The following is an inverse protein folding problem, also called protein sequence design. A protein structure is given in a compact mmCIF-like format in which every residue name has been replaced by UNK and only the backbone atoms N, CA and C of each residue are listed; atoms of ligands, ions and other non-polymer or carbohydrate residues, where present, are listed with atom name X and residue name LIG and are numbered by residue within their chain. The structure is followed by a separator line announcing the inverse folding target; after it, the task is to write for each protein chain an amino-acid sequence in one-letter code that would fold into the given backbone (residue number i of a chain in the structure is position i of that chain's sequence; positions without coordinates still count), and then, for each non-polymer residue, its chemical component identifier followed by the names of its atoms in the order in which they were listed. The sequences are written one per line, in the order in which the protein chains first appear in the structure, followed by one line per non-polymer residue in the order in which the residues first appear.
data_IF_257628855344
#
_entry.id   IF_257628855344
#
_cell.length_a   1.000
_cell.length_b   1.000
_cell.length_c   1.000
_cell.angle_alpha   90.00
_cell.angle_beta   90.00
_cell.angle_gamma   90.00
#
_symmetry.space_group_name_H-M   'P 1'
#
loop_
_entity.id
_entity.type
_entity.pdbx_description
1 polymer ?
#
# COMPACT_ATOMS: atom_id res chain seq x y z
N UNK A 1 -0.68 -11.64 -20.48
CA UNK A 1 -1.57 -10.89 -19.67
C UNK A 1 -0.59 -10.87 -18.37
N UNK A 2 -1.05 -9.31 -17.85
CA UNK A 2 -0.87 -9.46 -16.35
C UNK A 2 -1.61 -10.14 -15.85
N UNK A 3 -1.40 -10.41 -14.28
CA UNK A 3 -3.22 -10.99 -13.38
C UNK A 3 -3.60 -10.03 -13.45
N UNK A 4 -5.08 -10.26 -13.61
CA UNK A 4 -6.20 -9.53 -13.14
C UNK A 4 -7.40 -10.33 -12.52
N UNK A 5 -7.49 -9.06 -10.85
CA UNK A 5 -8.28 -9.74 -10.00
C UNK A 5 -9.57 -9.38 -10.38
N UNK A 6 -10.82 -10.43 -10.68
CA UNK A 6 -11.89 -9.91 -10.20
C UNK A 6 -11.94 -9.76 -8.89
N UNK A 7 -13.54 -8.90 -8.89
CA UNK A 7 -13.81 -8.60 -7.92
C UNK A 7 -15.39 -8.31 -7.70
N UNK A 8 -16.05 -8.49 -7.37
CA UNK A 8 -17.95 -8.68 -7.65
C UNK A 8 -18.02 -6.72 -7.08
N UNK A 9 -19.10 -6.52 -8.05
CA UNK A 9 -19.21 -5.08 -8.01
C UNK A 9 -20.28 -4.96 -6.54
N UNK A 10 -19.52 -4.03 -5.09
CA UNK A 10 -20.13 -3.44 -4.26
C UNK A 10 -21.09 -2.58 -4.30
N UNK A 11 -22.20 -2.51 -4.00
CA UNK A 11 -23.35 -1.24 -3.62
C UNK A 11 -22.90 -0.49 -2.50
N UNK A 12 -22.98 0.68 -2.97
CA UNK A 12 -22.88 2.22 -2.17
C UNK A 12 -23.28 2.09 -0.82
N UNK A 13 -25.02 1.51 -0.84
CA UNK A 13 -25.67 1.44 0.38
C UNK A 13 -25.51 1.30 1.42
N UNK A 14 -24.54 0.15 1.75
CA UNK A 14 -24.11 -0.43 3.12
C UNK A 14 -23.56 1.16 3.75
N UNK A 15 -22.56 1.38 2.90
CA UNK A 15 -21.83 3.06 3.27
C UNK A 15 -23.07 4.38 3.58
N UNK A 16 -23.89 4.15 3.11
CA UNK A 16 -24.92 5.07 2.94
C UNK A 16 -25.03 5.88 4.47
N UNK A 17 -25.28 4.83 5.49
CA UNK A 17 -25.65 5.39 7.13
C UNK A 17 -24.42 5.42 8.07
N UNK A 18 -23.25 5.55 7.05
CA UNK A 18 -21.93 5.93 7.34
C UNK A 18 -21.43 7.13 7.19
N UNK A 19 -21.60 7.64 5.61
CA UNK A 19 -20.91 8.46 5.08
C UNK A 19 -22.16 9.68 4.89
N UNK A 20 -23.61 9.35 4.87
CA UNK A 20 -24.51 9.80 5.05
C UNK A 20 -24.86 10.49 3.50
N UNK A 21 -26.47 11.32 3.31
CA UNK A 21 -26.73 10.91 1.50
C UNK A 21 -27.03 11.97 0.93
N UNK A 22 -26.02 13.43 1.31
CA UNK A 22 -25.19 14.12 0.65
C UNK A 22 -23.71 13.59 -0.13
N UNK A 23 -23.06 12.77 0.89
CA UNK A 23 -22.05 12.21 0.70
C UNK A 23 -21.97 11.07 -0.73
N UNK A 24 -23.52 10.38 -0.36
CA UNK A 24 -23.89 9.00 -1.11
C UNK A 24 -24.28 9.78 -2.11
N UNK A 25 -25.04 10.62 -2.31
CA UNK A 25 -25.65 11.45 -3.60
C UNK A 25 -24.59 12.40 -4.72
N UNK A 26 -23.28 12.66 -3.95
CA UNK A 26 -21.97 13.22 -4.48
C UNK A 26 -21.48 11.88 -5.57
N UNK A 27 -21.63 10.87 -4.44
CA UNK A 27 -20.84 9.92 -5.43
C UNK A 27 -21.13 9.78 -6.46
N UNK A 28 -22.75 9.05 -6.63
CA UNK A 28 -23.47 8.66 -7.70
C UNK A 28 -23.81 10.03 -8.76
N UNK A 29 -23.23 11.26 -8.56
CA UNK A 29 -22.86 12.56 -9.73
C UNK A 29 -22.27 12.39 -10.33
N UNK A 30 -20.46 12.22 -9.54
CA UNK A 30 -19.14 11.76 -9.87
C UNK A 30 -19.16 10.91 -10.41
N UNK A 31 -19.18 9.57 -10.21
CA UNK A 31 -19.50 8.55 -11.09
C UNK A 31 -20.36 8.59 -12.60
N UNK A 32 -21.48 9.05 -12.12
CA UNK A 32 -22.05 9.33 -13.61
C UNK A 32 -21.50 10.10 -14.58
N UNK A 33 -20.45 11.02 -14.43
CA UNK A 33 -20.03 12.07 -15.15
C UNK A 33 -19.12 11.69 -15.81
N UNK A 34 -18.27 10.46 -15.14
CA UNK A 34 -17.36 9.55 -15.50
C UNK A 34 -18.30 7.99 -16.57
N UNK A 35 -19.19 8.00 -16.52
CA UNK A 35 -19.47 6.66 -17.34
C UNK A 35 -18.67 6.57 -18.63
N UNK A 36 -18.51 5.12 -19.08
CA UNK A 36 -17.52 5.15 -20.14
C UNK A 36 -16.11 5.18 -20.13
N UNK A 37 -15.80 5.89 -19.17
CA UNK A 37 -14.36 5.84 -18.71
C UNK A 37 -14.00 4.32 -18.42
N UNK A 38 -12.85 4.09 -19.05
CA UNK A 38 -12.12 2.69 -18.82
C UNK A 38 -11.09 2.82 -17.86
N UNK A 39 -10.82 2.68 -16.34
CA UNK A 39 -9.97 2.83 -15.59
C UNK A 39 -9.01 1.47 -15.67
N UNK A 40 -7.77 1.70 -15.40
CA UNK A 40 -7.18 0.54 -14.78
C UNK A 40 -6.32 0.59 -13.09
N UNK A 41 -6.06 -0.10 -12.69
CA UNK A 41 -4.65 0.36 -11.84
C UNK A 41 -3.76 -0.86 -11.68
N UNK A 42 -2.63 -0.62 -11.26
CA UNK A 42 -1.53 -1.43 -11.57
C UNK A 42 -1.04 -1.23 -10.70
N UNK A 43 -0.57 -2.53 -9.75
CA UNK A 43 0.33 -2.61 -8.18
C UNK A 43 1.35 -3.95 -8.41
N UNK A 44 1.92 -4.36 -7.44
CA UNK A 44 3.12 -5.19 -7.29
C UNK A 44 2.32 -6.70 -7.11
N UNK A 45 0.87 -7.01 -6.13
CA UNK A 45 0.81 -7.89 -5.56
C UNK A 45 -0.70 -7.76 -5.41
N UNK A 46 -1.51 -8.90 -5.77
CA UNK A 46 -2.96 -8.55 -5.18
C UNK A 46 -3.30 -9.14 -3.52
N UNK A 47 -2.47 -9.30 -3.11
CA UNK A 47 -2.37 -10.18 -1.79
C UNK A 47 -1.59 -9.34 -0.48
N UNK A 48 -1.93 -9.28 0.48
CA UNK A 48 -0.85 -8.80 1.54
C UNK A 48 -0.23 -7.41 1.31
N UNK A 49 -0.48 -6.32 2.00
CA UNK A 49 0.15 -4.92 2.17
C UNK A 49 -1.18 -4.01 2.25
N UNK A 50 -1.07 -2.71 2.28
CA UNK A 50 -2.11 -1.79 2.43
C UNK A 50 -2.76 -1.63 1.41
N UNK A 51 -1.98 -1.23 0.05
CA UNK A 51 -2.53 -1.14 -1.19
C UNK A 51 -3.33 -2.26 -1.35
N UNK A 52 -3.23 -3.18 -1.66
CA UNK A 52 -4.07 -4.76 -2.14
C UNK A 52 -5.44 -4.52 -0.99
N UNK A 53 -5.19 -3.92 -0.31
CA UNK A 53 -6.47 -4.26 0.92
C UNK A 53 -7.14 -2.92 0.56
N UNK A 54 -6.85 -1.52 0.08
CA UNK A 54 -7.21 -0.46 -0.13
C UNK A 54 -7.96 -0.69 -1.89
N UNK A 55 -7.61 -1.15 -2.94
CA UNK A 55 -7.88 -1.57 -4.12
C UNK A 55 -9.43 -2.39 -4.41
N UNK A 56 -8.81 -3.75 -3.14
CA UNK A 56 -10.24 -4.83 -2.79
C UNK A 56 -11.56 -3.92 -2.32
N UNK A 57 -11.07 -2.95 -1.71
CA UNK A 57 -12.87 -2.29 -1.66
C UNK A 57 -12.81 -0.97 -2.19
N UNK A 58 -11.98 -0.14 -2.70
CA UNK A 58 -11.69 0.98 -4.23
C UNK A 58 -12.83 0.67 -5.21
N UNK A 59 -11.82 -0.43 -5.67
CA UNK A 59 -12.46 -1.12 -7.21
C UNK A 59 -13.89 -1.34 -6.80
N UNK A 60 -14.10 -2.56 -5.95
CA UNK A 60 -14.92 -3.21 -5.52
C UNK A 60 -16.31 -1.91 -5.43
N UNK A 61 -16.23 -1.26 -4.82
CA UNK A 61 -16.79 -0.05 -5.21
C UNK A 61 -17.34 0.70 -6.49
N UNK A 62 -16.18 1.49 -6.85
CA UNK A 62 -16.18 1.49 -8.47
C UNK A 62 -16.79 0.92 -9.33
N UNK A 63 -16.67 -0.12 -9.32
CA UNK A 63 -17.63 -1.18 -10.34
C UNK A 63 -19.16 -1.45 -10.09
N UNK A 64 -19.61 -0.99 -8.63
CA UNK A 64 -20.56 -0.75 -7.67
C UNK A 64 -21.35 0.84 -8.08
N UNK A 65 -20.60 1.12 -8.63
CA UNK A 65 -21.08 2.62 -9.04
C UNK A 65 -21.54 2.69 -10.40
N UNK A 66 -20.59 1.66 -11.29
CA UNK A 66 -21.35 1.44 -12.29
C UNK A 66 -19.94 2.23 -13.39
N UNK A 67 -18.89 2.49 -12.71
CA UNK A 67 -17.67 2.50 -13.54
C UNK A 67 -16.79 1.29 -14.19
N UNK A 68 -15.89 1.16 -15.60
CA UNK A 68 -15.26 0.46 -15.91
C UNK A 68 -14.12 0.30 -15.32
N UNK A 69 -13.85 -0.52 -14.48
CA UNK A 69 -12.31 -0.75 -13.61
C UNK A 69 -12.08 -1.87 -13.84
N UNK A 70 -10.33 -1.81 -14.24
CA UNK A 70 -9.77 -3.21 -13.99
C UNK A 70 -8.93 -3.41 -13.22
N UNK A 71 -8.08 -4.23 -12.64
CA UNK A 71 -7.09 -4.15 -11.26
C UNK A 71 -5.95 -5.46 -11.91
N UNK A 72 -5.01 -4.63 -12.47
CA UNK A 72 -4.14 -5.92 -13.45
C UNK A 72 -2.89 -5.60 -11.99
N UNK A 73 -2.18 -7.16 -11.65
CA UNK A 73 -0.97 -7.15 -10.96
C UNK A 73 -0.08 -7.58 -11.88
N UNK A 74 1.52 -6.86 -11.71
CA UNK A 74 2.36 -7.15 -12.42
C UNK A 74 3.17 -8.45 -12.04
N UNK A 75 3.67 -9.11 -12.77
CA UNK A 75 4.91 -10.44 -12.89
C UNK A 75 6.24 -9.82 -12.52
N UNK A 76 6.56 -10.77 -11.88
CA UNK A 76 8.34 -10.85 -11.48
C UNK A 76 8.97 -11.84 -10.78
N UNK A 77 10.05 -12.06 -10.54
CA UNK A 77 10.71 -13.13 -10.50
C UNK A 77 11.60 -12.73 -8.72
N UNK A 78 11.50 -13.66 -8.10
CA UNK A 78 12.55 -13.22 -6.91
C UNK A 78 13.54 -11.82 -7.17
N UNK A 79 14.30 -11.83 -8.30
CA UNK A 79 15.59 -10.78 -8.65
C UNK A 79 14.64 -9.49 -8.22
N UNK A 80 13.71 -9.64 -9.02
CA UNK A 80 12.51 -8.28 -9.63
C UNK A 80 12.17 -8.13 -8.28
N UNK A 81 11.95 -8.60 -7.27
CA UNK A 81 11.33 -7.85 -6.24
C UNK A 81 12.01 -7.49 -5.23
N UNK A 82 13.18 -8.51 -4.80
CA UNK A 82 14.51 -7.91 -4.27
C UNK A 82 14.84 -6.96 -4.70
N UNK A 83 14.78 -6.20 -5.35
CA UNK A 83 16.00 -5.01 -6.30
C UNK A 83 14.26 -3.88 -5.81
N UNK A 84 13.22 -4.25 -6.33
CA UNK A 84 12.22 -3.31 -6.17
C UNK A 84 11.77 -2.81 -4.67
N UNK A 85 12.07 -4.42 -4.01
CA UNK A 85 11.95 -3.68 -2.42
C UNK A 85 13.10 -2.77 -1.73
N UNK A 86 14.92 -2.81 -2.48
CA UNK A 86 15.57 -2.32 -2.16
C UNK A 86 15.21 -0.24 -2.50
N UNK A 87 14.28 -0.72 -4.00
CA UNK A 87 14.44 0.69 -4.23
C UNK A 87 13.45 1.44 -3.21
N UNK A 88 12.41 0.44 -2.99
CA UNK A 88 11.15 0.52 -2.28
C UNK A 88 11.68 1.46 -0.67
N UNK A 89 12.87 0.67 -0.18
CA UNK A 89 13.31 1.00 0.83
C UNK A 89 14.57 2.33 0.91
N UNK A 90 14.82 2.48 -0.47
CA UNK A 90 15.99 3.33 -0.63
C UNK A 90 14.81 5.15 -0.73
N UNK A 91 13.50 4.39 -1.33
CA UNK A 91 13.40 5.75 -1.80
C UNK A 91 13.14 6.36 -0.12
N UNK A 92 12.59 5.91 1.26
CA UNK A 92 12.36 5.39 2.25
C UNK A 92 13.28 6.42 3.11
N UNK A 93 14.29 6.40 2.65
CA UNK A 93 15.77 6.98 3.14
C UNK A 93 16.53 5.82 3.57
N UNK A 94 16.35 4.49 3.01
CA UNK A 94 17.01 3.66 3.01
C UNK A 94 18.38 3.39 2.40
N UNK A 95 19.62 2.79 3.18
CA UNK A 95 21.26 2.41 2.43
C UNK A 95 20.23 1.58 1.39
N UNK A 96 20.92 1.80 -0.03
CA UNK A 96 21.06 0.65 -1.15
C UNK A 96 21.91 1.42 -2.35
N UNK A 97 22.37 0.43 -2.98
CA UNK A 97 23.57 0.74 -3.64
C UNK A 97 22.71 -0.07 -5.18
N UNK A 98 22.34 0.99 -5.75
CA UNK A 98 21.80 0.97 -7.02
C UNK A 98 22.90 0.39 -8.37
N UNK A 99 23.16 -0.64 -8.17
CA UNK A 99 24.03 -1.35 -9.44
C UNK A 99 23.43 -1.59 -10.84
N UNK A 100 24.40 -1.27 -12.32
CA UNK A 100 23.94 -1.37 -12.84
C UNK A 100 22.52 -3.00 -13.28
N UNK A 101 23.24 -3.97 -12.93
CA UNK A 101 22.22 -4.95 -13.20
C UNK A 101 21.04 -4.77 -12.43
N UNK A 102 21.00 -4.24 -11.07
CA UNK A 102 19.88 -4.30 -10.62
C UNK A 102 18.93 -3.20 -11.34
N UNK A 103 19.41 -2.19 -11.95
CA UNK A 103 18.61 -1.06 -12.70
C UNK A 103 18.14 -1.89 -14.45
N UNK A 104 19.11 -3.53 -14.66
CA UNK A 104 18.59 -3.72 -16.30
C UNK A 104 17.28 -4.86 -15.70
N UNK A 105 17.82 -5.38 -14.23
CA UNK A 105 16.59 -6.74 -13.77
C UNK A 105 15.32 -5.88 -13.87
N UNK A 106 15.59 -4.30 -12.81
CA UNK A 106 13.98 -3.45 -12.95
C UNK A 106 13.74 -2.83 -14.60
N UNK A 107 14.38 -2.61 -15.39
CA UNK A 107 14.11 -2.36 -16.61
C UNK A 107 13.46 -3.50 -17.45
N UNK A 108 13.82 -4.77 -17.58
CA UNK A 108 13.40 -5.45 -17.94
C UNK A 108 12.55 -6.77 -17.82
N UNK A 109 12.05 -6.39 -16.76
CA UNK A 109 10.90 -6.75 -15.92
C UNK A 109 9.84 -5.86 -16.17
N UNK A 110 10.15 -4.04 -16.10
CA UNK A 110 9.36 -3.50 -16.49
C UNK A 110 8.89 -3.59 -18.30
N UNK A 111 9.97 -3.41 -18.63
CA UNK A 111 9.29 -3.48 -20.21
C UNK A 111 8.54 -5.26 -20.30
N UNK A 112 8.79 -6.12 -19.86
CA UNK A 112 7.68 -7.66 -20.25
C UNK A 112 6.83 -7.29 -19.36
N UNK A 113 6.40 -6.26 -18.47
CA UNK A 113 5.38 -6.67 -17.82
C UNK A 113 4.29 -5.39 -18.37
N UNK A 114 5.21 -4.25 -19.37
CA UNK A 114 4.33 -3.33 -20.24
C UNK A 114 3.87 -3.81 -21.57
N UNK A 115 4.23 -5.19 -22.23
CA UNK A 115 4.02 -6.02 -23.29
C UNK A 115 3.29 -7.59 -22.83
N UNK A 116 3.03 -7.43 -22.06
CA UNK A 116 1.83 -7.89 -21.07
C UNK A 116 0.28 -7.38 -20.62
N UNK A 117 0.47 -5.94 -20.20
CA UNK A 117 -0.63 -5.46 -20.54
C UNK A 117 -1.76 -5.24 -21.51
N UNK A 118 -2.75 -5.79 -21.40
CA UNK A 118 -3.52 -5.81 -21.69
C UNK A 118 -4.55 -4.93 -21.75
N UNK A 119 -5.47 -4.65 -22.53
CA UNK A 119 -6.96 -3.31 -23.22
C UNK A 119 -6.27 -1.72 -23.28
N UNK A 120 -6.87 -1.34 -23.86
CA UNK A 120 -6.75 0.38 -23.95
C UNK A 120 -7.65 1.10 -22.87
N UNK A 121 -7.46 2.21 -22.11
CA UNK A 121 -7.71 2.47 -21.31
C UNK A 121 -7.79 3.94 -21.07
N UNK A 122 -8.07 5.27 -20.87
CA UNK A 122 -8.62 5.99 -20.35
C UNK A 122 -7.67 6.70 -19.32
N UNK A 123 -7.78 5.88 -18.49
CA UNK A 123 -6.92 6.54 -16.93
C UNK A 123 -6.36 5.08 -16.74
N UNK A 124 -5.01 5.14 -16.76
CA UNK A 124 -3.87 4.14 -15.62
C UNK A 124 -3.79 4.89 -14.14
N UNK A 125 -3.95 3.92 -13.66
CA UNK A 125 -3.41 4.47 -11.96
C UNK A 125 -2.08 3.57 -11.57
N UNK A 126 -1.13 3.85 -11.44
CA UNK A 126 0.32 2.99 -11.15
C UNK A 126 0.48 3.60 -9.76
N UNK A 127 0.35 2.34 -8.90
CA UNK A 127 0.41 2.07 -7.73
C UNK A 127 2.39 2.20 -7.09
N UNK A 128 2.37 2.65 -6.81
CA UNK A 128 3.98 2.47 -5.95
C UNK A 128 5.52 2.51 -7.42
N UNK A 129 6.60 2.26 -6.35
CA UNK A 129 7.70 2.06 -7.92
C UNK A 129 7.74 0.95 -8.18
N UNK A 130 7.52 0.08 -8.10
CA UNK A 130 7.70 -1.36 -8.97
C UNK A 130 7.00 -1.38 -10.15
N UNK A 131 5.68 -0.73 -10.75
CA UNK A 131 5.11 -0.64 -11.77
C UNK A 131 5.67 0.91 -12.49
N UNK A 132 6.34 1.31 -11.43
CA UNK A 132 6.46 2.59 -12.44
C UNK A 132 6.85 3.51 -13.74
N UNK A 133 7.81 2.19 -14.21
CA UNK A 133 8.46 2.45 -15.73
C UNK A 133 7.78 1.62 -16.53
N UNK A 134 6.51 0.96 -16.48
CA UNK A 134 5.57 0.74 -17.44
C UNK A 134 5.04 1.74 -18.27
N UNK A 135 4.78 2.82 -17.72
CA UNK A 135 4.52 3.83 -18.73
C UNK A 135 5.28 4.36 -19.43
N UNK A 136 7.03 4.24 -19.29
CA UNK A 136 8.25 4.25 -20.31
C UNK A 136 7.96 3.32 -21.26
N UNK A 137 7.83 2.30 -21.67
CA UNK A 137 7.86 0.86 -22.42
C UNK A 137 5.67 1.69 -22.67
N UNK A 138 5.00 2.14 -22.64
CA UNK A 138 3.91 2.44 -23.27
C UNK A 138 3.56 3.86 -23.89
N UNK A 139 4.45 4.27 -24.73
CA UNK A 139 4.79 5.72 -24.70
C UNK A 139 3.47 5.83 -25.64
N UNK A 140 2.85 4.92 -26.52
CA UNK A 140 2.33 5.09 -27.55
C UNK A 140 1.11 5.33 -26.85
N UNK A 141 0.15 4.60 -25.59
CA UNK A 141 -0.58 4.66 -25.16
C UNK A 141 -1.49 6.11 -25.03
N UNK A 142 -2.61 6.57 -25.11
CA UNK A 142 -3.44 7.74 -25.56
C UNK A 142 -3.97 8.45 -24.39
N UNK A 143 -4.36 7.23 -22.89
CA UNK A 143 -4.72 7.18 -21.72
C UNK A 143 -3.45 8.28 -20.79
N UNK A 144 -4.32 8.68 -20.16
CA UNK A 144 -4.37 9.50 -18.65
C UNK A 144 -3.37 8.43 -17.55
N UNK A 145 -2.15 8.87 -17.52
CA UNK A 145 -1.09 7.97 -16.31
C UNK A 145 -0.96 9.05 -15.36
N UNK A 146 -1.50 8.16 -14.09
CA UNK A 146 -2.05 8.87 -12.93
C UNK A 146 -0.49 7.29 -11.99
N UNK A 147 0.57 8.38 -10.99
CA UNK A 147 1.17 7.51 -10.27
C UNK A 147 0.82 7.79 -8.86
N UNK A 148 0.74 6.67 -8.27
CA UNK A 148 0.04 6.85 -6.74
C UNK A 148 1.22 6.24 -6.09
N UNK A 149 1.94 7.33 -5.19
CA UNK A 149 2.92 6.83 -4.19
C UNK A 149 2.31 6.67 -2.92
N UNK A 150 2.68 5.44 -2.08
CA UNK A 150 1.86 5.52 -0.94
C UNK A 150 2.84 5.70 0.03
N UNK A 151 4.71 5.68 -0.10
CA UNK A 151 5.43 5.75 0.67
C UNK A 151 6.31 7.15 1.16
N UNK A 152 6.70 7.43 1.92
CA UNK A 152 7.46 8.58 1.91
C UNK A 152 8.70 8.64 0.98
N UNK A 153 8.87 9.83 0.25
CA UNK A 153 10.16 9.79 -0.49
C UNK A 153 10.37 11.32 -0.35
N UNK A 154 10.14 12.04 0.70
CA UNK A 154 10.92 13.36 1.47
C UNK A 154 12.31 13.16 1.44
N UNK A 155 12.62 12.49 1.62
CA UNK A 155 14.46 11.90 2.09
C UNK A 155 14.80 10.91 1.31
N UNK A 156 14.79 10.58 -0.02
CA UNK A 156 15.03 9.52 -0.54
C UNK A 156 16.53 9.39 -0.80
N UNK A 157 17.10 7.83 -0.92
CA UNK A 157 18.78 7.54 -1.68
C UNK A 157 18.57 8.23 -2.71
N UNK A 158 19.96 9.35 -3.65
CA UNK A 158 19.78 10.58 -4.29
C UNK A 158 19.78 9.81 -5.70
N UNK A 159 20.99 8.40 -5.89
CA UNK A 159 20.65 7.76 -6.65
C UNK A 159 19.16 6.69 -7.39
N UNK A 160 18.95 6.62 -6.20
CA UNK A 160 17.78 5.90 -6.66
C UNK A 160 16.83 7.00 -7.18
N UNK A 161 16.19 8.19 -6.71
CA UNK A 161 15.77 9.30 -6.96
C UNK A 161 16.20 9.61 -8.35
N UNK A 162 17.17 9.82 -8.36
CA UNK A 162 17.88 9.95 -10.02
C UNK A 162 17.54 9.11 -11.16
N UNK A 163 17.61 7.67 -10.35
CA UNK A 163 17.53 6.69 -11.27
C UNK A 163 15.51 7.01 -11.88
N UNK A 164 14.96 6.72 -10.83
CA UNK A 164 13.37 6.77 -10.95
C UNK A 164 13.11 8.13 -11.85
N UNK A 165 13.79 8.97 -11.79
CA UNK A 165 12.76 10.72 -12.17
C UNK A 165 12.07 10.49 -13.34
N UNK A 166 13.35 10.24 -14.74
CA UNK A 166 12.89 9.57 -16.06
C UNK A 166 11.59 9.06 -15.94
N UNK A 167 11.20 7.90 -15.62
CA UNK A 167 10.22 7.01 -15.81
C UNK A 167 8.80 7.78 -15.15
N UNK A 168 8.96 8.76 -14.02
CA UNK A 168 7.99 9.47 -13.63
C UNK A 168 7.97 10.68 -14.40
N UNK A 169 8.84 10.78 -15.30
CA UNK A 169 8.39 12.60 -15.87
C UNK A 169 6.96 12.70 -16.54
N UNK A 170 6.82 11.37 -17.59
CA UNK A 170 5.87 11.33 -18.09
C UNK A 170 4.56 10.90 -17.90
N UNK A 171 4.33 10.73 -16.36
CA UNK A 171 2.85 10.74 -16.19
C UNK A 171 2.13 11.98 -16.09
N UNK A 172 0.52 12.29 -16.08
CA UNK A 172 -0.07 13.21 -15.77
C UNK A 172 -0.61 13.70 -14.56
N UNK A 173 -0.47 12.72 -13.91
CA UNK A 173 -0.43 13.23 -12.15
C UNK A 173 0.02 12.62 -11.13
N UNK A 174 0.49 13.00 -9.86
CA UNK A 174 1.14 12.80 -8.71
C UNK A 174 0.36 12.42 -7.36
N UNK A 175 -0.28 11.26 -7.17
CA UNK A 175 -0.49 10.65 -5.72
C UNK A 175 -0.14 11.05 -4.27
N UNK A 176 -0.23 11.56 -3.75
CA UNK A 176 1.00 11.08 -2.38
C UNK A 176 0.15 10.98 -0.97
N UNK A 177 -0.17 10.26 -0.04
CA UNK A 177 -0.57 10.80 1.00
C UNK A 177 -0.84 12.02 1.79
N UNK A 178 0.57 12.49 1.63
CA UNK A 178 0.59 13.82 2.50
C UNK A 178 1.60 14.71 1.76
N UNK A 179 1.65 16.23 1.96
CA UNK A 179 2.60 16.96 1.21
C UNK A 179 4.07 16.78 1.59
N UNK A 180 3.92 16.17 2.72
CA UNK A 180 5.45 16.23 3.12
C UNK A 180 6.22 14.89 2.90
N UNK A 181 5.46 14.00 2.00
CA UNK A 181 5.71 12.34 1.18
C UNK A 181 6.74 12.86 -0.10
N UNK A 182 6.64 13.84 -0.51
CA UNK A 182 6.54 13.90 -2.33
C UNK A 182 7.63 14.07 -2.29
N UNK A 183 8.24 13.14 -3.37
CA UNK A 183 9.51 13.40 -4.10
C UNK A 183 10.17 14.87 -4.75
N UNK A 184 11.30 15.01 -3.93
CA UNK A 184 11.82 16.11 -4.33
C UNK A 184 11.88 16.75 -5.68
N UNK A 185 12.51 15.98 -6.67
CA UNK A 185 12.43 15.71 -8.13
C UNK A 185 11.44 15.80 -8.59
N UNK A 186 9.90 16.15 -8.36
CA UNK A 186 8.90 15.90 -8.99
C UNK A 186 8.34 17.51 -9.14
N UNK A 187 7.04 17.64 -10.50
CA UNK A 187 7.21 18.59 -10.65
C UNK A 187 5.40 18.91 -9.57
N UNK A 188 5.43 19.80 -8.78
CA UNK A 188 4.33 19.87 -7.93
C UNK A 188 2.92 20.65 -8.68
N UNK A 189 2.76 21.31 -9.89
CA UNK A 189 1.48 21.90 -10.18
C UNK A 189 1.49 20.22 -10.94
N UNK A 190 1.07 18.96 -10.80
CA UNK A 190 0.31 17.84 -10.87
C UNK A 190 -0.03 17.56 -9.61
N UNK A 191 0.80 17.40 -8.63
CA UNK A 191 0.57 16.93 -7.17
C UNK A 191 -0.93 16.93 -7.02
N UNK A 192 -1.42 15.49 -6.16
CA UNK A 192 -2.87 15.82 -5.45
C UNK A 192 -2.36 15.04 -4.22
N UNK A 193 -2.76 15.37 -2.97
CA UNK A 193 -2.73 14.49 -1.41
C UNK A 193 -4.23 13.68 -1.71
N UNK A 194 -4.27 12.73 -1.68
CA UNK A 194 -5.21 11.94 -1.16
C UNK A 194 -4.56 10.85 -0.06
N UNK A 195 -5.32 11.20 1.06
CA UNK A 195 -4.60 9.98 2.13
C UNK A 195 -5.83 8.99 2.23
N UNK A 196 -4.81 7.31 2.51
CA UNK A 196 -5.67 6.44 2.21
C UNK A 196 -6.78 6.17 3.18
N UNK A 197 -7.82 5.52 2.69
CA UNK A 197 -9.06 5.49 3.67
C UNK A 197 -8.82 4.40 4.03
N UNK A 198 -9.89 3.69 5.39
CA UNK A 198 -10.04 2.38 5.54
C UNK A 198 -11.74 2.09 5.49
N UNK A 199 -11.98 0.76 4.76
CA UNK A 199 -13.28 0.49 4.34
C UNK A 199 -14.02 -0.20 5.92
N UNK A 200 -14.97 0.55 6.23
CA UNK A 200 -15.94 0.32 7.68
C UNK A 200 -16.54 -1.15 7.73
N UNK A 201 -16.71 -1.66 6.48
CA UNK A 201 -17.03 -3.28 6.04
C UNK A 201 -16.35 -4.21 6.18
N UNK A 202 -14.84 -4.06 5.89
CA UNK A 202 -14.11 -4.63 5.41
C UNK A 202 -14.15 -5.87 6.84
N UNK A 203 -13.35 -7.08 6.66
CA UNK A 203 -13.22 -7.98 7.77
C UNK A 203 -12.24 -6.95 8.75
N UNK A 204 -11.62 -6.35 8.34
CA UNK A 204 -10.33 -5.74 9.63
C UNK A 204 -11.24 -4.78 10.21
N UNK A 205 -12.15 -3.93 9.68
CA UNK A 205 -12.72 -2.65 10.22
C UNK A 205 -14.26 -2.89 10.91
N UNK A 206 -15.11 -4.34 10.47
CA UNK A 206 -16.00 -4.17 10.63
C UNK A 206 -16.04 -4.62 12.10
N UNK A 207 -17.45 -4.28 13.09
CA UNK A 207 -18.16 -4.40 14.35
C UNK A 207 -18.01 -5.74 14.61
N UNK A 208 -17.25 -6.20 15.96
CA UNK A 208 -17.30 -7.52 15.99
C UNK A 208 -18.15 -7.66 17.75
N UNK A 209 -18.45 -8.23 17.63
CA UNK A 209 -19.50 -8.59 18.61
C UNK A 209 -18.63 -8.76 20.08
N UNK A 210 -18.67 -8.53 21.34
CA UNK A 210 -18.10 -8.04 22.64
C UNK A 210 -17.60 -9.47 22.87
N UNK A 211 -18.92 -10.53 22.74
CA UNK A 211 -18.20 -12.12 23.38
C UNK A 211 -16.91 -12.66 22.45
N UNK A 212 -17.03 -12.30 21.06
CA UNK A 212 -15.97 -13.04 20.08
C UNK A 212 -14.88 -12.01 20.65
N UNK A 213 -15.00 -10.98 20.64
CA UNK A 213 -13.60 -10.22 20.83
C UNK A 213 -13.59 -10.56 22.05
N UNK A 214 -13.62 -10.61 23.23
CA UNK A 214 -13.65 -11.66 24.73
C UNK A 214 -12.94 -13.32 24.41
N UNK A 215 -13.37 -13.71 23.13
CA UNK A 215 -12.96 -15.23 23.32
C UNK A 215 -11.40 -15.22 22.40
N UNK A 216 -11.09 -13.65 21.56
CA UNK A 216 -9.94 -13.99 20.90
C UNK A 216 -8.88 -13.79 21.53
N UNK A 217 -9.36 -12.38 22.36
CA UNK A 217 -8.24 -11.56 23.27
C UNK A 217 -7.82 -12.73 24.10
N UNK A 218 -8.78 -13.19 24.89
CA UNK A 218 -8.14 -14.34 25.90
C UNK A 218 -7.65 -15.59 25.47
N UNK A 219 -7.85 -16.25 24.34
CA UNK A 219 -7.41 -17.08 23.39
C UNK A 219 -5.93 -16.61 23.22
N UNK A 220 -5.50 -15.19 23.06
CA UNK A 220 -3.71 -15.20 23.04
C UNK A 220 -3.44 -14.55 24.30
N UNK A 221 -3.69 -14.86 25.30
CA UNK A 221 -3.52 -14.71 26.35
C UNK A 221 -3.22 -13.27 27.22
N UNK A 222 -4.36 -12.55 26.48
CA UNK A 222 -4.20 -11.26 26.92
C UNK A 222 -4.94 -10.53 28.16
N UNK A 223 -4.80 -10.71 29.67
CA UNK A 223 -5.29 -9.96 30.54
C UNK A 223 -6.47 -8.67 30.30
N UNK A 224 -7.63 -8.51 30.31
CA UNK A 224 -8.87 -7.54 29.74
C UNK A 224 -9.03 -6.07 31.05
N UNK A 225 -8.71 -7.64 32.45
CA UNK A 225 -8.86 -6.92 33.93
C UNK A 225 -7.46 -5.82 33.72
N UNK A 226 -6.28 -5.77 32.65
CA UNK A 226 -5.42 -5.31 32.66
C UNK A 226 -5.18 -3.86 31.67
N UNK A 227 -4.78 -2.90 31.70
CA UNK A 227 -3.69 -2.34 30.39
C UNK A 227 -3.94 -2.56 29.53
N UNK A 228 -3.29 -2.91 27.83
CA UNK A 228 -2.78 -3.27 27.33
C UNK A 228 -2.32 -2.07 26.04
N UNK A 229 -1.13 -2.07 25.56
CA UNK A 229 -0.13 -1.87 24.66
C UNK A 229 0.05 -2.35 23.57
N UNK A 230 -0.53 -1.86 22.44
CA UNK A 230 -0.89 -2.60 21.27
C UNK A 230 -0.13 -2.07 19.88
N UNK A 231 0.98 -3.25 19.63
CA UNK A 231 1.06 -2.08 18.09
C UNK A 231 0.47 -3.23 17.07
N UNK A 232 0.50 -2.61 16.19
CA UNK A 232 0.09 -3.87 14.76
C UNK A 232 0.54 -3.60 13.44
N UNK A 233 1.52 -4.02 13.18
CA UNK A 233 2.15 -3.84 12.23
C UNK A 233 3.07 -5.02 11.58
N UNK A 234 3.86 -5.35 9.91
CA UNK A 234 4.79 -5.94 9.99
C UNK A 234 5.89 -5.31 10.71
N UNK A 235 6.31 -6.62 10.92
CA UNK A 235 8.33 -6.83 11.63
C UNK A 235 9.09 -6.41 10.57
N UNK A 236 8.98 -4.66 10.70
CA UNK A 236 9.72 -4.20 9.49
C UNK A 236 10.11 -2.80 10.50
N UNK A 237 12.08 -2.73 9.86
CA UNK A 237 12.55 -1.71 10.90
C UNK A 237 11.94 -0.13 11.14
N UNK A 238 11.14 0.00 9.85
CA UNK A 238 10.35 1.44 9.65
C UNK A 238 9.34 1.27 10.24
N UNK A 239 8.87 0.56 11.53
CA UNK A 239 7.83 0.10 12.19
C UNK A 239 8.20 0.43 13.94
N UNK A 240 9.59 0.50 14.10
CA UNK A 240 10.21 0.61 15.25
C UNK A 240 9.95 -0.36 16.19
N UNK A 241 9.67 -2.02 16.18
CA UNK A 241 9.02 -2.45 17.35
C UNK A 241 10.01 -2.26 18.47
N UNK A 242 11.31 -2.35 18.14
CA UNK A 242 12.08 -2.24 19.35
C UNK A 242 12.48 -0.91 20.24
N UNK A 243 12.16 -0.02 19.46
CA UNK A 243 11.37 1.00 19.94
C UNK A 243 10.07 0.77 20.91
N UNK A 244 9.03 0.25 20.16
CA UNK A 244 8.04 -0.06 21.21
C UNK A 244 8.13 -0.83 22.41
N UNK A 245 9.11 -1.95 22.38
CA UNK A 245 9.58 -2.55 23.52
C UNK A 245 10.20 -1.40 24.87
N UNK A 246 10.92 -0.89 24.22
CA UNK A 246 11.62 0.85 25.19
C UNK A 246 10.30 1.13 25.95
N UNK A 247 9.89 1.57 25.27
CA UNK A 247 8.26 2.33 25.26
C UNK A 247 7.57 1.55 26.62
N UNK A 248 7.10 0.42 26.20
CA UNK A 248 6.75 -0.35 27.45
C UNK A 248 7.51 -0.46 28.58
N UNK A 249 9.36 -0.73 28.43
CA UNK A 249 9.91 -1.00 29.43
C UNK A 249 9.78 0.04 30.86
N UNK A 250 9.57 1.42 29.64
CA UNK A 250 9.74 2.76 30.88
C UNK A 250 8.21 2.69 31.37
N UNK A 251 7.03 2.60 30.58
CA UNK A 251 5.61 3.34 30.92
C UNK A 251 5.14 1.77 32.05
N UNK A 252 6.04 0.77 32.30
CA UNK A 252 5.69 -0.79 33.22
C UNK A 252 5.85 -0.13 34.05
N UNK A 253 6.77 0.82 34.56
CA UNK A 253 7.66 1.34 35.83
C UNK A 253 6.47 1.91 36.52
N UNK A 254 5.72 2.69 35.60
CA UNK A 254 4.48 3.56 36.39
C UNK A 254 2.66 3.16 36.48
N UNK A 255 3.01 1.96 35.57
CA UNK A 255 1.99 1.29 35.05
C UNK A 255 2.00 0.29 35.88
N UNK A 256 1.40 -0.19 36.99
CA UNK A 256 1.73 -1.66 37.23
C UNK A 256 0.53 -2.44 35.98
N UNK A 257 1.02 -3.83 35.72
CA UNK A 257 -0.19 -4.80 35.12
C UNK A 257 -0.11 -4.52 33.66
N UNK A 258 0.91 -3.33 33.18
CA UNK A 258 0.87 -3.05 31.82
C UNK A 258 1.14 -4.49 31.29
N UNK A 259 0.40 -4.73 29.76
CA UNK A 259 0.89 -5.36 28.98
C UNK A 259 1.36 -5.36 28.00
N UNK A 260 1.72 -5.76 26.22
CA UNK A 260 2.50 -5.81 25.41
C UNK A 260 1.80 -6.55 24.56
N UNK A 261 1.80 -6.34 23.05
CA UNK A 261 0.76 -6.95 22.15
C UNK A 261 1.57 -6.42 20.65
N UNK A 262 2.59 -7.26 20.23
CA UNK A 262 3.06 -7.27 19.52
C UNK A 262 2.32 -7.33 18.26
N UNK A 263 1.41 -7.43 17.23
CA UNK A 263 0.84 -8.24 16.36
C UNK A 263 1.22 -7.42 14.90
N UNK A 264 2.00 -8.78 14.09
CA UNK A 264 2.19 -8.75 12.78
C UNK A 264 1.96 -9.87 11.94
N UNK A 265 1.11 -9.66 10.90
CA UNK A 265 1.34 -10.58 9.87
C UNK A 265 2.88 -10.71 8.93
N UNK A 266 3.64 -12.06 9.20
CA UNK A 266 4.64 -12.40 8.13
C UNK A 266 3.73 -12.86 6.94
N UNK A 267 5.29 -11.88 5.56
CA UNK A 267 5.02 -12.05 4.73
C UNK A 267 5.42 -13.08 4.36
N UNK A 268 5.84 -14.35 4.02
CA UNK A 268 6.72 -15.62 3.49
C UNK A 268 8.14 -15.31 2.85
N UNK A 269 7.34 -14.38 2.10
CA UNK A 269 9.08 -14.08 1.15
C UNK A 269 9.39 -12.73 1.83
N UNK A 270 9.42 -12.21 3.45
CA UNK A 270 10.34 -11.26 3.69
C UNK A 270 10.96 -11.40 4.82
N UNK A 271 12.46 -12.34 4.73
CA UNK A 271 13.30 -12.81 5.69
C UNK A 271 13.79 -11.71 6.62
N UNK A 272 13.49 -10.29 5.63
CA UNK A 272 14.43 -9.33 6.87
C UNK A 272 13.11 -9.48 8.39
N UNK A 273 11.65 -9.87 7.90
CA UNK A 273 10.88 -9.79 8.78
C UNK A 273 11.08 -10.81 9.99
N UNK A 274 11.74 -12.06 9.28
CA UNK A 274 11.66 -12.98 10.45
C UNK A 274 12.81 -12.82 11.31
N UNK A 275 14.03 -12.40 10.75
CA UNK A 275 15.13 -11.82 11.54
C UNK A 275 14.28 -10.98 13.07
N UNK A 276 13.80 -9.96 11.80
CA UNK A 276 13.29 -8.81 13.51
C UNK A 276 12.16 -9.33 14.46
N UNK A 277 11.80 -10.32 13.96
CA UNK A 277 10.85 -11.17 14.95
C UNK A 277 12.00 -11.93 16.32
N UNK A 278 12.98 -13.02 15.48
CA UNK A 278 13.33 -13.84 16.46
C UNK A 278 13.97 -12.82 17.33
N UNK A 279 14.70 -11.46 17.10
CA UNK A 279 15.25 -10.25 18.15
C UNK A 279 14.54 -9.68 18.98
N UNK A 280 13.19 -9.21 18.71
CA UNK A 280 12.07 -8.93 19.10
C UNK A 280 11.93 -9.81 20.00
N UNK A 281 11.65 -11.67 20.54
CA UNK A 281 11.24 -12.48 20.68
C UNK A 281 12.58 -12.44 22.39
N UNK A 282 13.84 -12.13 21.96
CA UNK A 282 14.96 -12.40 22.43
C UNK A 282 14.64 -11.31 24.02
N UNK A 283 14.99 -10.04 22.93
CA UNK A 283 14.57 -8.85 24.03
C UNK A 283 13.27 -8.99 24.70
N UNK A 284 12.11 -9.47 24.49
CA UNK A 284 10.83 -9.58 25.06
C UNK A 284 10.87 -10.38 26.06
N UNK A 285 12.11 -11.37 25.97
CA UNK A 285 12.35 -12.59 27.09
C UNK A 285 13.02 -11.80 28.42
N UNK A 286 13.41 -10.41 27.87
CA UNK A 286 14.67 -10.26 29.43
C UNK A 286 13.45 -9.05 30.05
#
# INVERSE_FOLDING_TARGET
MLHRVDLTPMSLEPYRPLIGEEAATRLRELSARLHGVRIVHINATPYGGGVSELLRSEVALLLGLGLDVDWQVIAGDTHFFEVTKGIHNALQGGRYTLAHEAQEIYLHNSAANAGRLEGEYDIYIVHDPQPAAIRHFQASARGRWIWRCHIDTSQPNPEVAEFLTPYLQPYDAFIFTMESFVLPSLRRERLRIIPPGIDPLSPKNIGLPADVCERIVTWHGVDRSRPLLLQVSRFDPWKDPLGVLRVYRAVRQAVPGLQLALLGSMAHDDPEGWHLYERIRAEASD
#
